data_IF_064900169722
#
_entry.id   IF_064900169722
#
_cell.length_a   1.000
_cell.length_b   1.000
_cell.length_c   1.000
_cell.angle_alpha   90.00
_cell.angle_beta   90.00
_cell.angle_gamma   90.00
#
_symmetry.space_group_name_H-M   'P 1'
#
loop_
_entity.id
_entity.type
_entity.pdbx_description
1 polymer ?
#
# COMPACT_ATOMS: atom_id res chain seq x y z
N UNK A 1 16.81 -43.51 21.93
CA UNK A 1 17.80 -43.57 21.77
C UNK A 1 18.80 -42.53 20.76
N UNK A 2 19.88 -41.68 20.74
CA UNK A 2 20.13 -41.16 19.18
C UNK A 2 20.73 -41.99 18.16
N UNK A 3 20.48 -41.96 17.28
CA UNK A 3 20.43 -42.63 15.87
C UNK A 3 21.75 -42.15 14.93
N UNK A 4 22.14 -40.92 15.25
CA UNK A 4 23.43 -39.97 14.98
C UNK A 4 23.72 -38.95 15.24
N UNK A 5 25.02 -38.42 14.63
CA UNK A 5 24.52 -36.83 14.66
C UNK A 5 24.73 -36.08 13.47
N UNK A 6 24.31 -34.70 13.34
CA UNK A 6 24.15 -33.63 11.81
C UNK A 6 25.13 -32.70 11.73
N UNK A 7 26.01 -32.36 10.84
CA UNK A 7 26.39 -31.00 10.56
C UNK A 7 26.06 -30.64 9.24
N UNK A 8 26.28 -29.05 9.05
CA UNK A 8 25.12 -28.52 8.12
C UNK A 8 23.81 -28.09 8.25
N UNK A 9 23.43 -28.54 6.99
CA UNK A 9 21.91 -27.81 6.32
C UNK A 9 21.62 -26.32 6.29
N UNK A 10 22.46 -25.53 6.57
CA UNK A 10 22.24 -23.93 6.28
C UNK A 10 23.09 -22.90 5.52
N UNK A 11 22.36 -22.40 5.23
CA UNK A 11 22.78 -20.94 4.15
C UNK A 11 23.96 -22.00 2.71
N UNK A 12 22.96 -23.08 2.95
CA UNK A 12 23.40 -23.19 1.27
C UNK A 12 24.48 -24.39 1.17
N UNK A 13 24.80 -24.52 2.90
CA UNK A 13 25.91 -25.99 3.00
C UNK A 13 25.02 -27.19 3.31
N UNK A 14 25.77 -28.63 2.53
CA UNK A 14 25.09 -29.55 2.36
C UNK A 14 24.52 -30.16 4.09
N UNK A 15 23.45 -30.52 4.32
CA UNK A 15 23.12 -31.20 5.30
C UNK A 15 23.99 -32.75 5.18
N UNK A 16 24.82 -33.03 6.81
CA UNK A 16 25.29 -34.26 6.27
C UNK A 16 25.01 -34.88 7.92
N UNK A 17 24.45 -36.39 7.55
CA UNK A 17 24.20 -37.21 8.89
C UNK A 17 25.34 -37.96 9.10
N UNK A 18 25.58 -38.15 10.07
CA UNK A 18 26.49 -39.74 10.37
C UNK A 18 25.93 -40.58 11.47
N UNK A 19 25.22 -41.79 10.90
CA UNK A 19 24.84 -42.45 11.53
C UNK A 19 25.29 -43.08 12.54
N UNK A 20 24.90 -43.91 13.61
CA UNK A 20 25.64 -44.65 14.35
C UNK A 20 25.27 -46.18 14.53
N UNK A 21 25.49 -47.09 15.36
CA UNK A 21 25.06 -48.65 15.55
C UNK A 21 23.84 -49.18 15.88
N UNK A 22 22.90 -47.60 16.56
CA UNK A 22 21.78 -47.61 16.67
C UNK A 22 20.44 -47.70 15.46
N UNK A 23 21.33 -47.20 14.41
CA UNK A 23 20.73 -46.85 13.31
C UNK A 23 20.24 -48.02 12.58
N UNK A 24 18.85 -48.21 12.14
CA UNK A 24 18.41 -49.58 11.81
C UNK A 24 17.41 -48.67 9.91
N UNK A 25 16.96 -49.40 9.51
CA UNK A 25 16.14 -49.01 7.54
C UNK A 25 14.97 -48.26 8.28
N UNK A 26 14.28 -48.57 9.77
CA UNK A 26 12.82 -48.04 10.06
C UNK A 26 13.64 -46.61 10.96
N UNK A 27 13.97 -46.44 11.62
CA UNK A 27 14.76 -44.50 11.98
C UNK A 27 15.23 -43.81 11.24
N UNK A 28 16.25 -44.43 10.33
CA UNK A 28 16.65 -43.80 8.99
C UNK A 28 15.61 -43.48 7.85
N UNK A 29 14.36 -44.13 7.76
CA UNK A 29 13.43 -43.71 7.01
C UNK A 29 12.30 -42.59 7.74
N UNK A 30 12.50 -43.25 9.01
CA UNK A 30 12.05 -41.91 9.59
C UNK A 30 12.15 -40.53 9.59
N UNK A 31 13.82 -40.29 9.71
CA UNK A 31 14.23 -39.53 10.06
C UNK A 31 14.66 -38.67 8.28
N UNK A 32 14.65 -39.49 7.52
CA UNK A 32 14.35 -38.60 5.88
C UNK A 32 12.98 -38.20 6.04
N UNK A 33 12.07 -38.46 6.32
CA UNK A 33 10.55 -38.66 6.39
C UNK A 33 10.17 -37.04 7.09
N UNK A 34 11.52 -36.65 8.07
CA UNK A 34 11.22 -35.66 8.95
C UNK A 34 12.31 -34.51 8.69
N UNK A 35 13.03 -34.73 7.72
CA UNK A 35 14.17 -33.53 7.08
C UNK A 35 13.04 -32.31 6.25
N UNK A 36 13.02 -31.03 6.59
CA UNK A 36 12.33 -30.04 6.31
C UNK A 36 13.19 -28.93 5.70
N UNK A 37 12.93 -28.25 4.86
CA UNK A 37 13.37 -27.25 4.00
C UNK A 37 13.12 -26.17 4.37
N UNK A 38 13.32 -24.80 5.12
CA UNK A 38 12.73 -24.04 5.29
C UNK A 38 14.14 -22.35 4.96
N UNK A 39 13.04 -21.36 4.04
CA UNK A 39 13.48 -20.20 3.55
C UNK A 39 13.17 -19.31 4.71
N UNK A 40 14.67 -18.63 4.79
CA UNK A 40 14.61 -18.03 5.71
C UNK A 40 14.31 -16.09 5.53
N UNK A 41 14.51 -16.39 4.21
CA UNK A 41 14.00 -14.86 3.18
C UNK A 41 12.33 -15.01 2.99
N UNK A 42 11.62 -14.23 4.25
CA UNK A 42 10.61 -14.49 4.38
C UNK A 42 9.27 -12.94 3.40
N UNK A 43 10.31 -11.93 3.39
CA UNK A 43 9.54 -10.56 3.00
C UNK A 43 9.55 -10.93 1.30
N UNK A 44 11.04 -10.90 0.35
CA UNK A 44 11.37 -10.63 -0.86
C UNK A 44 11.61 -12.84 -1.22
N UNK A 45 11.46 -13.70 -0.70
CA UNK A 45 11.64 -14.68 -1.74
C UNK A 45 12.32 -15.34 -2.45
N UNK A 46 13.78 -15.87 -2.78
CA UNK A 46 13.71 -15.69 -4.56
C UNK A 46 12.89 -16.90 -4.82
N UNK A 47 11.63 -17.03 -5.81
CA UNK A 47 11.08 -18.08 -6.00
C UNK A 47 11.22 -19.06 -7.17
N UNK A 48 10.90 -20.19 -7.05
CA UNK A 48 11.16 -21.11 -8.02
C UNK A 48 11.56 -22.51 -7.44
N UNK A 49 11.69 -23.69 -8.33
CA UNK A 49 12.02 -24.65 -7.83
C UNK A 49 13.22 -24.83 -6.97
N UNK A 50 13.46 -25.50 -6.11
CA UNK A 50 14.87 -25.95 -5.82
C UNK A 50 14.81 -27.63 -5.24
N UNK A 51 16.20 -27.99 -6.17
CA UNK A 51 16.31 -29.73 -5.77
C UNK A 51 17.10 -29.71 -4.72
N UNK A 52 16.37 -30.88 -3.67
CA UNK A 52 17.03 -31.64 -2.36
C UNK A 52 17.13 -32.76 -3.06
N UNK A 53 18.67 -32.67 -3.04
CA UNK A 53 19.38 -34.21 -3.34
C UNK A 53 19.97 -34.88 -2.46
N UNK A 54 19.41 -36.34 -2.12
CA UNK A 54 19.91 -36.95 -1.17
C UNK A 54 20.90 -38.28 -1.59
N UNK A 55 21.36 -39.00 -0.92
CA UNK A 55 22.73 -39.75 -1.07
C UNK A 55 22.66 -40.37 -0.20
N UNK A 56 23.28 -41.61 0.12
CA UNK A 56 23.80 -42.70 0.85
C UNK A 56 24.53 -43.28 0.61
N UNK A 57 25.42 -43.12 1.82
CA UNK A 57 27.27 -43.72 1.70
C UNK A 57 26.98 -45.07 3.07
N UNK A 58 27.77 -46.31 2.31
CA UNK A 58 27.97 -47.05 3.35
C UNK A 58 28.82 -47.34 4.28
N UNK A 59 30.09 -46.17 4.43
CA UNK A 59 31.20 -46.00 4.78
C UNK A 59 32.38 -46.17 4.32
N UNK A 60 32.24 -47.13 3.52
CA UNK A 60 33.39 -48.30 2.98
C UNK A 60 33.69 -47.68 1.37
N UNK A 61 32.68 -46.75 1.40
CA UNK A 61 33.33 -45.94 -0.02
C UNK A 61 31.99 -46.30 -1.21
N UNK A 62 30.96 -47.36 -0.91
CA UNK A 62 29.61 -47.37 -1.95
C UNK A 62 28.93 -46.06 -1.50
N UNK A 63 27.97 -46.07 -2.75
CA UNK A 63 27.42 -44.24 -2.87
C UNK A 63 26.25 -45.04 -3.42
N UNK A 64 24.93 -44.42 -3.02
CA UNK A 64 23.71 -44.70 -3.66
C UNK A 64 23.70 -44.21 -4.64
N UNK A 65 22.06 -44.24 -5.95
CA UNK A 65 21.78 -43.57 -6.44
C UNK A 65 21.58 -42.05 -5.96
N UNK A 66 21.56 -41.23 -6.81
CA UNK A 66 20.66 -39.74 -6.18
C UNK A 66 19.48 -40.06 -6.35
N UNK A 67 18.39 -39.66 -5.18
CA UNK A 67 17.30 -38.90 -4.96
C UNK A 67 17.08 -37.74 -4.87
N UNK A 68 16.31 -37.01 -5.91
CA UNK A 68 16.19 -35.58 -6.02
C UNK A 68 15.00 -35.39 -5.64
N UNK A 69 14.36 -34.76 -4.23
CA UNK A 69 12.98 -34.04 -4.64
C UNK A 69 12.91 -32.70 -4.81
N UNK A 70 11.97 -32.16 -5.30
CA UNK A 70 11.39 -30.85 -5.68
C UNK A 70 11.05 -30.28 -4.30
N UNK A 71 11.62 -28.92 -4.11
CA UNK A 71 10.57 -28.19 -2.99
C UNK A 71 10.35 -26.74 -4.66
N UNK A 72 8.89 -26.38 -4.14
CA UNK A 72 8.44 -25.40 -4.59
C UNK A 72 8.40 -23.88 -3.77
N UNK A 73 9.50 -22.66 -3.80
CA UNK A 73 9.46 -21.72 -3.12
C UNK A 73 8.23 -20.53 -4.00
N UNK A 74 6.96 -19.96 -3.36
CA UNK A 74 6.43 -19.40 -3.75
C UNK A 74 6.38 -17.85 -3.08
N UNK A 75 6.37 -16.56 -4.00
CA UNK A 75 6.26 -15.52 -3.09
C UNK A 75 4.84 -15.38 -2.29
N UNK A 76 4.33 -15.23 -1.40
CA UNK A 76 3.27 -14.79 -0.42
C UNK A 76 3.36 -12.94 -0.52
N UNK A 77 2.00 -12.30 -0.77
CA UNK A 77 2.01 -10.75 -1.18
C UNK A 77 2.19 -10.53 1.05
N UNK A 78 2.91 -9.34 0.77
CA UNK A 78 3.08 -8.89 1.93
C UNK A 78 2.81 -7.07 2.12
N UNK A 79 2.00 -6.86 3.02
CA UNK A 79 1.32 -5.54 2.85
C UNK A 79 1.71 -4.36 3.05
N UNK A 80 1.55 -3.28 2.01
CA UNK A 80 1.93 -2.08 1.84
C UNK A 80 2.64 -1.56 3.58
N UNK A 81 3.76 -0.58 3.83
CA UNK A 81 3.64 0.52 4.13
C UNK A 81 3.58 1.61 3.87
N UNK A 82 2.96 2.38 5.14
CA UNK A 82 2.29 4.13 4.57
C UNK A 82 3.38 4.39 5.81
N UNK A 83 4.24 5.57 5.34
CA UNK A 83 4.97 6.19 6.97
C UNK A 83 4.13 7.16 6.54
N UNK A 84 3.86 7.60 8.61
CA UNK A 84 3.58 8.93 8.72
C UNK A 84 4.05 9.96 8.40
N UNK A 85 3.45 10.75 7.49
CA UNK A 85 4.20 12.13 6.58
C UNK A 85 2.91 13.32 6.49
N UNK A 86 3.73 14.17 6.42
CA UNK A 86 2.15 15.70 6.37
C UNK A 86 2.00 15.32 4.86
N UNK A 87 1.01 14.83 4.59
CA UNK A 87 0.19 14.84 3.05
C UNK A 87 -0.49 16.38 2.67
N UNK A 88 -0.30 17.30 2.47
CA UNK A 88 -0.58 18.13 1.94
C UNK A 88 -0.31 18.85 0.70
N UNK A 89 -1.53 19.54 0.05
CA UNK A 89 -1.15 20.13 -1.05
C UNK A 89 -2.08 21.25 -0.60
N UNK A 90 -1.97 22.64 -1.34
CA UNK A 90 -2.74 23.96 -1.53
C UNK A 90 -3.90 23.89 -2.46
N UNK A 91 -4.45 24.55 -2.27
CA UNK A 91 -5.65 25.26 -3.17
C UNK A 91 -6.48 26.69 -3.41
N UNK A 92 -6.48 27.58 -3.73
CA UNK A 92 -7.46 28.80 -3.76
C UNK A 92 -9.17 28.83 -3.35
N UNK A 93 -9.16 29.75 -2.50
CA UNK A 93 -10.88 30.20 -2.08
C UNK A 93 -10.99 30.35 -3.50
N UNK A 94 -12.47 29.79 -3.57
CA UNK A 94 -13.58 30.11 -4.75
C UNK A 94 -12.75 29.08 -6.31
N UNK A 95 -12.30 28.23 -6.11
CA UNK A 95 -11.90 27.87 -6.92
C UNK A 95 -12.69 26.30 -7.42
N UNK A 96 -13.77 26.91 -7.86
CA UNK A 96 -14.74 25.88 -7.82
C UNK A 96 -14.76 24.16 -8.29
N UNK A 97 -15.84 23.62 -8.63
CA UNK A 97 -15.52 21.84 -9.61
C UNK A 97 -14.87 22.15 -10.54
N UNK A 98 -14.04 21.03 -10.42
CA UNK A 98 -12.79 20.86 -11.51
C UNK A 98 -13.67 20.79 -12.88
N UNK A 99 -13.25 20.94 -14.42
CA UNK A 99 -13.92 20.83 -15.36
C UNK A 99 -13.53 19.78 -16.21
N UNK A 100 -14.46 18.99 -16.73
CA UNK A 100 -14.18 17.96 -17.40
C UNK A 100 -13.00 18.41 -18.84
N UNK A 101 -11.87 17.38 -19.03
CA UNK A 101 -10.91 17.87 -20.08
C UNK A 101 -10.15 18.93 -19.31
N UNK A 102 -9.88 19.37 -18.59
CA UNK A 102 -8.85 20.03 -17.70
C UNK A 102 -8.08 19.31 -16.33
N UNK A 103 -7.00 19.22 -16.75
CA UNK A 103 -5.44 18.00 -15.92
C UNK A 103 -5.10 19.37 -14.28
N UNK A 104 -6.16 19.57 -13.55
CA UNK A 104 -6.22 20.34 -12.69
C UNK A 104 -5.84 19.37 -11.34
N UNK A 105 -5.60 19.66 -9.80
CA UNK A 105 -5.20 19.69 -9.23
C UNK A 105 -3.98 18.35 -8.74
N UNK A 106 -3.83 17.76 -8.16
CA UNK A 106 -2.44 17.43 -7.41
C UNK A 106 -2.37 15.62 -7.89
N UNK A 107 -1.10 15.30 -8.96
CA UNK A 107 -1.28 14.02 -9.21
C UNK A 107 -0.97 12.80 -7.96
N UNK A 108 -1.48 12.17 -7.88
CA UNK A 108 -1.69 10.83 -6.95
C UNK A 108 0.05 10.70 -6.30
N UNK A 109 1.19 10.62 -7.39
CA UNK A 109 2.34 10.69 -7.36
C UNK A 109 3.19 11.83 -5.92
N UNK A 110 2.03 12.54 -6.18
CA UNK A 110 2.43 13.23 -4.53
C UNK A 110 2.72 12.59 -3.08
N UNK A 111 1.54 12.03 -3.31
CA UNK A 111 1.47 11.12 -1.98
C UNK A 111 1.38 9.91 -1.52
N UNK A 112 2.17 9.68 -2.51
CA UNK A 112 2.53 7.65 -2.56
C UNK A 112 4.22 7.66 -2.31
N UNK A 113 5.04 8.69 -2.19
CA UNK A 113 6.64 8.96 -2.14
C UNK A 113 7.01 8.01 -0.56
N UNK A 114 6.30 7.83 0.21
CA UNK A 114 6.56 7.73 1.41
C UNK A 114 5.77 5.84 1.70
N UNK A 115 4.95 5.66 0.33
CA UNK A 115 4.86 4.51 0.64
C UNK A 115 5.99 3.12 0.31
N UNK A 116 6.32 2.37 0.89
CA UNK A 116 7.37 1.15 0.89
C UNK A 116 6.14 -0.30 0.91
N UNK A 117 7.46 -1.10 0.65
CA UNK A 117 6.58 -2.84 -0.04
C UNK A 117 7.82 -3.57 0.76
N UNK A 118 7.31 -4.09 1.25
CA UNK A 118 8.62 -5.41 1.54
C UNK A 118 8.99 -6.46 0.67
N UNK A 119 7.57 -6.55 -0.07
CA UNK A 119 7.94 -7.25 -1.83
C UNK A 119 8.88 -6.76 -2.40
N UNK A 120 9.22 -5.20 -2.19
CA UNK A 120 10.30 -4.69 -2.68
C UNK A 120 9.44 -3.45 -3.82
N UNK A 121 10.22 -3.62 -4.98
CA UNK A 121 9.42 -2.50 -6.30
C UNK A 121 8.01 -2.71 -6.90
N UNK A 122 6.79 -2.42 -5.93
CA UNK A 122 5.64 -2.78 -6.63
C UNK A 122 4.57 -1.29 -7.09
N UNK A 123 3.65 -1.39 -7.86
CA UNK A 123 2.79 -0.68 -8.09
C UNK A 123 2.06 -0.06 -7.01
N UNK A 124 2.05 1.34 -6.81
CA UNK A 124 1.89 2.12 -5.70
C UNK A 124 0.45 2.41 -5.73
N UNK A 125 -0.27 2.93 -4.63
CA UNK A 125 -1.51 3.71 -4.66
C UNK A 125 -2.26 3.77 -2.99
N UNK A 126 -3.50 4.82 -3.71
CA UNK A 126 -4.48 4.56 -2.42
C UNK A 126 -5.37 4.33 -1.86
N UNK A 127 -5.63 3.90 -0.80
CA UNK A 127 -7.44 3.55 -0.49
C UNK A 127 -7.90 4.70 0.11
N UNK A 128 -8.88 5.45 -0.33
CA UNK A 128 -9.07 6.41 0.59
C UNK A 128 -10.51 5.35 1.29
N UNK A 129 -10.15 5.91 2.84
CA UNK A 129 -11.09 5.07 3.76
C UNK A 129 -12.32 5.93 4.53
N UNK A 130 -11.90 7.84 4.83
CA UNK A 130 -12.96 8.53 4.84
C UNK A 130 -12.32 9.99 4.16
N UNK A 131 -13.79 10.89 4.37
CA UNK A 131 -13.77 11.92 3.69
C UNK A 131 -14.13 13.02 4.35
N UNK A 132 -13.18 14.48 4.62
CA UNK A 132 -14.52 15.12 5.04
C UNK A 132 -15.12 16.19 4.11
N UNK A 133 -15.97 16.57 3.89
CA UNK A 133 -17.23 17.29 2.81
C UNK A 133 -17.50 18.11 3.70
N UNK A 134 -17.32 18.78 4.41
CA UNK A 134 -18.39 19.92 5.51
C UNK A 134 -17.46 21.25 4.73
N UNK A 135 -16.52 21.43 4.34
CA UNK A 135 -15.52 22.63 4.00
C UNK A 135 -15.28 22.41 2.55
N UNK A 136 -15.98 21.74 1.95
CA UNK A 136 -15.78 21.39 0.06
C UNK A 136 -16.33 20.02 -0.14
N UNK A 137 -15.93 20.06 -1.49
CA UNK A 137 -16.01 18.59 -2.31
C UNK A 137 -14.65 18.01 -2.72
N UNK A 138 -14.11 16.66 -2.65
CA UNK A 138 -13.37 15.88 -3.49
C UNK A 138 -13.81 15.17 -4.42
N UNK A 139 -12.89 15.84 -5.73
CA UNK A 139 -12.93 15.11 -6.47
C UNK A 139 -11.46 13.89 -6.75
N UNK A 140 -11.57 13.00 -7.67
CA UNK A 140 -10.74 12.55 -8.49
C UNK A 140 -10.69 12.29 -10.01
N UNK A 141 -9.85 11.77 -10.90
CA UNK A 141 -9.96 12.06 -11.72
C UNK A 141 -8.26 10.25 -11.86
N UNK A 142 -9.25 9.69 -12.96
CA UNK A 142 -8.02 8.58 -13.28
C UNK A 142 -7.26 8.44 -14.61
N UNK A 143 -8.05 9.33 -15.83
CA UNK A 143 -7.73 9.74 -17.30
C UNK A 143 -7.08 10.92 -17.36
N UNK A 144 -6.57 11.77 -16.55
CA UNK A 144 -5.52 13.12 -16.55
C UNK A 144 -6.65 14.44 -16.59
N UNK A 145 -7.73 14.24 -16.03
CA UNK A 145 -8.89 15.36 -15.89
C UNK A 145 -9.75 15.52 -17.01
N UNK A 146 -9.93 13.88 -18.20
CA UNK A 146 -10.73 13.69 -18.94
C UNK A 146 -12.06 13.87 -18.49
N UNK A 147 -12.37 12.99 -17.40
CA UNK A 147 -13.31 12.93 -16.41
C UNK A 147 -13.16 12.61 -14.95
N UNK A 148 -13.70 13.72 -14.47
CA UNK A 148 -13.41 13.65 -12.70
C UNK A 148 -14.78 13.71 -12.12
N UNK A 149 -14.58 12.96 -10.95
CA UNK A 149 -15.84 12.23 -10.29
C UNK A 149 -15.38 12.55 -8.95
N UNK A 150 -16.74 12.49 -7.80
CA UNK A 150 -16.60 12.85 -6.90
C UNK A 150 -16.09 11.63 -6.21
N UNK A 151 -15.18 11.98 -4.68
CA UNK A 151 -15.18 10.77 -4.36
C UNK A 151 -16.00 10.20 -3.39
N UNK A 152 -17.32 11.28 -2.95
CA UNK A 152 -18.49 10.50 -2.48
C UNK A 152 -18.38 9.71 -0.69
N UNK A 153 -19.10 9.37 -0.43
CA UNK A 153 -18.84 8.56 0.80
C UNK A 153 -17.92 7.34 0.58
N UNK A 154 -17.22 7.23 1.66
CA UNK A 154 -16.16 5.88 1.84
C UNK A 154 -15.83 5.58 2.78
N UNK A 155 -15.65 4.61 3.15
CA UNK A 155 -15.23 3.58 4.62
C UNK A 155 -13.97 2.72 4.39
N UNK A 156 -14.26 2.66 5.92
CA UNK A 156 -13.11 0.85 5.48
C UNK A 156 -13.95 -0.18 4.84
N UNK A 157 -15.24 -0.37 4.80
CA UNK A 157 -15.67 -1.34 3.99
C UNK A 157 -16.48 -0.63 2.09
N UNK A 158 -15.98 0.31 1.88
CA UNK A 158 -16.12 0.72 0.87
C UNK A 158 -15.09 1.96 0.69
N UNK A 159 -13.68 1.93 0.67
CA UNK A 159 -12.97 2.81 0.21
C UNK A 159 -12.98 2.49 -1.14
N UNK A 160 -12.61 3.95 -1.78
CA UNK A 160 -12.43 4.17 -2.92
C UNK A 160 -10.30 3.77 -3.46
N UNK A 161 -10.07 2.68 -4.34
CA UNK A 161 -8.82 2.60 -4.82
C UNK A 161 -8.61 3.61 -5.69
N UNK A 162 -7.18 4.53 -5.54
CA UNK A 162 -6.64 5.05 -6.99
C UNK A 162 -5.58 4.72 -6.81
N UNK A 163 -4.85 4.15 -8.22
CA UNK A 163 -4.02 3.72 -8.88
C UNK A 163 -2.52 4.84 -8.83
N UNK A 164 -1.14 4.50 -8.21
CA UNK A 164 -0.58 5.50 -8.54
C UNK A 164 0.22 5.84 -10.09
N UNK A 165 -1.04 6.59 -10.93
CA UNK A 165 -0.80 6.36 -12.40
C UNK A 165 -0.49 7.80 -13.34
N UNK A 166 0.18 8.31 -13.95
CA UNK A 166 -0.02 9.73 -14.69
C UNK A 166 -0.94 10.36 -14.84
N UNK A 167 -2.14 9.33 -14.92
CA UNK A 167 -3.47 9.79 -15.12
C UNK A 167 -4.35 10.28 -14.04
N UNK A 168 -3.69 9.43 -12.82
CA UNK A 168 -4.34 9.65 -11.53
C UNK A 168 -4.36 10.72 -10.54
N UNK A 169 -5.33 11.88 -10.14
CA UNK A 169 -5.04 13.13 -9.57
C UNK A 169 -6.00 13.12 -8.31
N UNK A 170 -6.13 14.35 -7.66
CA UNK A 170 -7.09 14.20 -6.48
C UNK A 170 -7.24 15.97 -6.30
N UNK A 171 -8.42 16.57 -6.06
CA UNK A 171 -8.97 17.87 -6.64
C UNK A 171 -9.63 18.40 -5.09
N UNK A 172 -9.53 19.03 -4.25
CA UNK A 172 -10.55 19.56 -3.47
C UNK A 172 -10.94 20.80 -4.24
N UNK A 173 -12.39 21.01 -4.20
CA UNK A 173 -12.94 22.33 -4.25
C UNK A 173 -13.63 22.64 -2.93
N UNK A 174 -13.09 24.06 -2.49
CA UNK A 174 -13.53 24.63 -1.35
C UNK A 174 -15.17 25.22 -1.52
N UNK A 175 -15.75 25.05 -0.31
CA UNK A 175 -16.80 25.92 -0.45
C UNK A 175 -16.70 27.54 -0.32
N UNK A 176 -17.20 28.18 -0.99
CA UNK A 176 -17.40 29.32 -1.32
C UNK A 176 -16.81 30.30 -0.52
N UNK A 177 -15.80 31.25 -0.11
CA UNK A 177 -15.23 31.96 1.32
C UNK A 177 -15.19 30.98 1.96
N UNK A 178 -14.08 29.75 1.74
CA UNK A 178 -13.45 28.94 2.81
C UNK A 178 -11.86 29.25 3.14
N UNK A 179 -11.54 29.32 3.88
CA UNK A 179 -10.36 29.52 4.00
C UNK A 179 -9.49 28.89 5.25
N UNK A 180 -8.47 28.20 5.38
CA UNK A 180 -8.18 27.75 6.41
C UNK A 180 -7.60 25.95 6.05
N UNK A 181 -7.21 25.42 7.15
CA UNK A 181 -7.09 23.76 6.55
C UNK A 181 -8.26 23.02 6.84
N UNK A 182 -8.30 22.02 5.84
CA UNK A 182 -9.21 21.43 6.00
C UNK A 182 -8.73 19.56 7.02
N UNK A 183 -9.06 19.46 8.20
CA UNK A 183 -8.26 18.33 9.24
C UNK A 183 -9.12 17.70 9.85
N UNK A 184 -9.33 16.62 9.60
CA UNK A 184 -8.87 15.47 8.69
C UNK A 184 -9.72 15.92 7.47
N UNK A 185 -8.87 15.98 6.04
CA UNK A 185 -9.40 15.97 4.78
C UNK A 185 -9.67 14.60 3.85
N UNK A 186 -8.63 14.03 3.99
CA UNK A 186 -8.68 12.29 3.64
C UNK A 186 -7.96 11.61 4.18
N UNK A 187 -8.38 10.58 4.76
CA UNK A 187 -7.77 9.30 5.72
C UNK A 187 -7.44 8.64 4.46
N UNK A 188 -6.02 8.08 4.30
CA UNK A 188 -5.52 7.15 2.94
C UNK A 188 -4.98 5.91 3.84
N UNK A 189 -5.01 4.76 3.18
CA UNK A 189 -3.79 3.48 3.26
C UNK A 189 -2.99 3.56 2.03
N UNK A 190 -1.72 2.97 2.71
CA UNK A 190 -1.17 2.57 1.36
C UNK A 190 -1.94 0.85 0.38
N UNK A 191 -1.67 1.39 -0.59
CA UNK A 191 -2.25 -0.41 -1.87
C UNK A 191 -1.59 -0.12 -2.32
N UNK A 192 -0.37 -1.67 -2.82
CA UNK A 192 0.51 -2.73 -3.40
C UNK A 192 -0.80 -2.83 -5.02
N UNK A 193 -1.59 -2.48 -4.87
CA UNK A 193 -2.55 -3.49 -6.19
C UNK A 193 -2.24 -4.68 -6.31
N UNK A 194 -2.00 -4.95 -5.47
CA UNK A 194 -1.85 -6.64 -5.36
C UNK A 194 -3.35 -7.50 -5.60
N UNK A 195 -4.01 -6.82 -4.67
CA UNK A 195 -5.76 -7.11 -5.55
C UNK A 195 -6.28 -5.52 -5.22
N UNK A 196 -7.74 -5.82 -5.93
CA UNK A 196 -8.59 -4.51 -6.13
C UNK A 196 -8.51 -3.55 -7.93
N UNK A 197 -8.72 -2.75 -8.11
CA UNK A 197 -9.21 -2.12 -9.13
C UNK A 197 -9.33 -0.51 -8.83
N UNK A 198 -8.43 0.36 -9.96
CA UNK A 198 -8.16 1.84 -9.15
C UNK A 198 -9.38 2.10 -10.08
N UNK A 199 -10.20 2.98 -9.34
CA UNK A 199 -11.52 4.17 -9.60
C UNK A 199 -12.53 3.27 -9.32
N UNK A 200 -12.71 2.09 -8.16
CA UNK A 200 -13.50 1.35 -8.03
C UNK A 200 -13.36 1.91 -6.18
N UNK A 201 -14.57 1.26 -5.75
CA UNK A 201 -14.75 1.07 -3.87
C UNK A 201 -14.62 -0.44 -3.85
N UNK A 202 -13.61 -0.96 -2.54
CA UNK A 202 -13.41 -2.42 -1.96
C UNK A 202 -13.46 -1.65 -0.55
N UNK A 203 -14.24 -3.14 -0.08
CA UNK A 203 -13.74 -3.63 1.48
C UNK A 203 -11.87 -3.76 1.63
N UNK A 204 -11.69 -2.61 2.69
CA UNK A 204 -10.18 -2.28 2.67
C UNK A 204 -10.67 -3.54 4.65
N UNK A 205 -11.46 -3.21 5.06
CA UNK A 205 -11.43 -3.40 6.80
C UNK A 205 -10.52 -4.45 7.54
N UNK A 206 -9.84 -5.61 6.15
CA UNK A 206 -8.82 -6.29 6.42
C UNK A 206 -7.42 -5.63 5.92
N UNK A 207 -6.34 -5.88 7.05
CA UNK A 207 -5.00 -4.71 6.70
C UNK A 207 -4.10 -5.62 6.87
N UNK A 208 -2.85 -5.24 6.52
CA UNK A 208 -1.55 -5.00 7.18
C UNK A 208 -1.51 -7.18 6.67
N UNK A 209 -0.17 -8.04 7.37
CA UNK A 209 -0.03 -9.28 6.70
C UNK A 209 0.08 -9.22 5.09
N UNK A 210 -0.89 -10.11 4.65
CA UNK A 210 -0.57 -10.05 3.48
C UNK A 210 -1.50 -9.93 2.50
N UNK A 211 -2.63 -8.48 2.62
CA UNK A 211 -3.65 -7.95 2.06
C UNK A 211 -2.74 -6.90 1.33
N UNK A 212 -3.71 -6.31 0.60
CA UNK A 212 -3.16 -5.34 -0.34
C UNK A 212 -2.85 -3.59 0.39
N UNK A 213 -3.41 -3.90 1.50
CA UNK A 213 -3.90 -2.68 2.97
C UNK A 213 -2.63 -2.27 3.58
N UNK A 214 -2.33 -1.16 3.88
CA UNK A 214 -1.17 -0.84 4.97
C UNK A 214 -1.98 -1.23 6.43
N UNK A 215 -1.41 -1.31 7.24
CA UNK A 215 -1.93 -1.53 8.35
C UNK A 215 -2.46 -0.15 9.02
N UNK A 216 -1.44 1.13 9.15
CA UNK A 216 -1.56 2.32 9.53
C UNK A 216 -2.31 3.37 8.20
N UNK A 217 -2.98 3.60 8.54
CA UNK A 217 -3.79 5.18 7.38
C UNK A 217 -2.33 6.78 7.82
N UNK A 218 -2.94 7.21 6.79
CA UNK A 218 -2.37 8.72 7.03
C UNK A 218 -3.43 9.51 6.47
N UNK A 219 -3.44 10.90 7.20
CA UNK A 219 -4.23 11.94 6.53
C UNK A 219 -3.70 12.81 5.28
N UNK A 220 -4.47 13.63 4.64
CA UNK A 220 -3.96 13.98 3.72
C UNK A 220 -5.26 15.59 3.59
N UNK A 221 -4.29 16.61 3.50
CA UNK A 221 -4.76 17.63 4.58
C UNK A 221 -4.49 19.12 3.09
N UNK A 222 -5.83 19.62 2.55
CA UNK A 222 -5.30 20.79 2.14
C UNK A 222 -5.56 21.83 2.92
N UNK A 223 -4.65 22.88 2.45
CA UNK A 223 -4.21 24.33 2.93
C UNK A 223 -5.38 24.90 2.18
N UNK A 224 -6.48 25.86 1.88
CA UNK A 224 -7.42 26.66 1.41
C UNK A 224 -6.48 28.08 1.64
N UNK A 225 -6.14 28.76 0.61
CA UNK A 225 -5.70 29.98 0.90
C UNK A 225 -6.78 30.87 -0.15
N UNK A 226 -6.61 31.93 0.98
CA UNK A 226 -7.26 33.56 0.78
C UNK A 226 -7.53 33.66 -0.60
N UNK A 227 -8.30 34.09 -1.83
CA UNK A 227 -8.46 35.35 -2.64
C UNK A 227 -9.42 36.55 -2.27
N UNK A 228 -8.58 37.50 -2.85
CA UNK A 228 -9.52 38.78 -2.47
C UNK A 228 -10.56 38.88 -3.67
N UNK A 229 -11.67 39.43 -2.60
CA UNK A 229 -13.10 38.91 -3.08
C UNK A 229 -13.23 40.79 -3.15
N UNK A 230 -14.21 40.79 -4.09
CA UNK A 230 -14.50 42.54 -4.94
C UNK A 230 -15.72 42.94 -3.42
N UNK A 231 -15.35 44.24 -3.45
CA UNK A 231 -16.48 44.49 -1.99
C UNK A 231 -17.67 44.60 -2.94
N UNK A 232 -19.01 43.98 -1.92
CA UNK A 232 -20.36 43.74 -2.66
C UNK A 232 -21.16 45.32 -1.63
N UNK A 233 -22.16 45.89 -2.64
CA UNK A 233 -22.66 47.23 -2.39
C UNK A 233 -24.14 46.53 -1.72
N UNK A 234 -24.11 46.48 -0.34
CA UNK A 234 -25.51 45.90 0.27
C UNK A 234 -26.99 46.91 -0.21
N UNK A 235 -27.65 47.45 -0.93
CA UNK A 235 -28.59 48.24 -0.89
C UNK A 235 -29.75 47.52 0.13
N UNK A 236 -29.70 47.92 1.43
CA UNK A 236 -30.51 47.68 1.89
C UNK A 236 -31.43 49.04 2.24
N UNK A 237 -33.19 48.58 2.46
CA UNK A 237 -34.20 49.29 2.62
C UNK A 237 -34.33 50.61 2.05
N UNK A 238 -33.47 51.24 1.32
CA UNK A 238 -33.59 52.68 0.49
C UNK A 238 -33.24 53.59 1.44
N UNK A 239 -32.51 53.55 2.38
CA UNK A 239 -30.90 54.52 2.98
C UNK A 239 -29.89 54.01 2.46
N UNK A 240 -29.41 54.84 1.79
CA UNK A 240 -27.91 55.01 1.53
C UNK A 240 -27.02 55.66 3.26
N UNK A 241 -26.42 54.16 3.96
CA UNK A 241 -25.38 54.24 4.71
C UNK A 241 -24.62 54.32 3.80
N UNK A 242 -23.89 55.57 3.85
CA UNK A 242 -22.22 55.43 3.37
C UNK A 242 -21.63 55.09 4.63
N UNK A 243 -20.92 53.79 4.76
CA UNK A 243 -20.02 53.23 5.76
C UNK A 243 -18.63 53.74 4.81
N UNK A 244 -18.40 54.75 5.21
CA UNK A 244 -16.56 55.60 4.64
C UNK A 244 -16.18 54.18 5.63
N UNK A 245 -15.65 52.93 5.00
CA UNK A 245 -14.33 52.09 5.76
C UNK A 245 -13.16 52.90 5.97
N UNK A 246 -12.69 53.08 7.17
CA UNK A 246 -11.55 53.57 7.22
C UNK A 246 -10.31 53.39 7.35
N UNK A 247 -9.51 53.04 5.79
CA UNK A 247 -8.10 52.33 5.58
C UNK A 247 -7.52 52.71 6.49
N UNK A 248 -6.69 51.34 7.26
CA UNK A 248 -5.43 51.15 8.35
C UNK A 248 -4.79 50.15 7.84
#
# INVERSE_FOLDING_TARGET
TPIGTFTGGSNGTSLVITLNSSADATTVTALIKNITYANTDTAAPTTGSRTVRYVLTDGDGGTSTNYDATVTVSAVNDAPVLADSNLTFTVLEDAGAPVNGTAVGAPLSAFTGSVTDPDGAVAKGLAIISSTETDGTWYYTTDAGATWLTVGAVSDSASLLLADTAGTRLYFAPNSNYTGNVFPGLIVRAWDQSSGVGGTKVDTSVQGDTTAFSLVGDTLDPTVIAVNDAPTFGIGDGMLTTAIGSDH
#
